data_IF_684443517913
#
_entry.id   IF_684443517913
#
_cell.length_a   1.000
_cell.length_b   1.000
_cell.length_c   1.000
_cell.angle_alpha   90.00
_cell.angle_beta   90.00
_cell.angle_gamma   90.00
#
_symmetry.space_group_name_H-M   'P 1'
#
loop_
_entity.id
_entity.type
_entity.pdbx_description
1 polymer ?
#
# COMPACT_ATOMS: atom_id res chain seq x y z
N UNK A 1 9.63 4.59 12.56
CA UNK A 1 8.73 5.16 12.22
C UNK A 1 7.71 4.49 10.72
N UNK A 2 6.38 4.48 10.60
CA UNK A 2 6.04 3.76 9.54
C UNK A 2 6.35 4.53 8.15
N UNK A 3 6.23 5.80 8.01
CA UNK A 3 6.56 6.70 7.21
C UNK A 3 7.63 6.79 6.82
N UNK A 4 9.01 6.49 7.30
CA UNK A 4 10.32 6.46 7.02
C UNK A 4 10.50 4.89 6.79
N UNK A 5 9.59 4.07 6.84
CA UNK A 5 9.63 2.54 6.35
C UNK A 5 9.29 2.66 5.27
N UNK A 6 8.03 3.05 4.73
CA UNK A 6 6.97 3.48 3.29
C UNK A 6 8.45 3.75 2.39
N UNK A 7 8.40 4.88 2.56
CA UNK A 7 9.50 5.81 1.51
C UNK A 7 11.07 4.95 1.78
N UNK A 8 11.73 3.91 2.12
CA UNK A 8 12.86 3.17 2.13
C UNK A 8 12.53 2.18 1.80
N UNK A 9 11.36 1.23 1.79
CA UNK A 9 11.05 0.00 1.64
C UNK A 9 10.14 -0.15 0.57
N UNK A 10 9.22 0.32 1.00
CA UNK A 10 7.97 -0.10 -0.08
C UNK A 10 7.87 0.76 -1.43
N UNK A 11 7.83 2.34 -1.33
CA UNK A 11 8.10 2.80 -2.51
C UNK A 11 9.22 2.35 -3.53
N UNK A 12 10.43 1.90 -3.09
CA UNK A 12 11.72 1.40 -4.26
C UNK A 12 11.12 0.10 -5.00
N UNK A 13 9.89 -0.46 -4.10
CA UNK A 13 9.63 -1.95 -4.32
C UNK A 13 8.45 -1.87 -5.47
N UNK A 14 7.56 -0.90 -5.13
CA UNK A 14 6.49 -0.43 -5.99
C UNK A 14 6.93 -0.16 -7.20
N UNK A 15 7.60 0.93 -6.87
CA UNK A 15 8.02 2.06 -8.16
C UNK A 15 8.33 1.09 -9.03
N UNK A 16 9.29 -0.18 -9.26
CA UNK A 16 10.19 -1.17 -10.13
C UNK A 16 8.67 -2.02 -10.87
N UNK A 17 7.64 -1.77 -10.42
CA UNK A 17 6.50 -3.13 -11.02
C UNK A 17 5.80 -1.96 -12.36
N UNK A 18 6.01 -2.81 -13.40
CA UNK A 18 5.10 -2.45 -14.66
C UNK A 18 4.08 -1.59 -14.23
N UNK A 19 3.41 -0.77 -14.75
CA UNK A 19 2.15 -0.47 -14.22
C UNK A 19 1.20 0.24 -12.56
N UNK A 20 2.67 0.35 -12.36
CA UNK A 20 2.52 1.52 -10.91
C UNK A 20 2.44 2.87 -11.59
N UNK A 21 1.19 3.58 -11.13
CA UNK A 21 1.20 4.87 -11.10
C UNK A 21 1.62 6.29 -10.12
N UNK A 22 0.67 5.78 -9.00
CA UNK A 22 1.42 6.51 -8.15
C UNK A 22 1.36 6.10 -6.37
N UNK A 23 1.40 6.07 -5.76
CA UNK A 23 1.17 6.25 -4.19
C UNK A 23 0.55 7.20 -3.12
N UNK A 24 0.07 7.07 -2.59
CA UNK A 24 -0.14 7.95 -1.06
C UNK A 24 -0.28 7.58 0.14
N UNK A 25 0.66 8.26 1.29
CA UNK A 25 0.42 7.78 2.43
C UNK A 25 -0.79 8.44 3.03
N UNK A 26 -1.60 7.73 3.70
CA UNK A 26 -2.40 8.61 4.44
C UNK A 26 -2.38 8.31 6.00
N UNK A 27 -2.25 9.95 7.06
CA UNK A 27 -2.24 9.30 8.29
C UNK A 27 -3.46 9.96 9.03
N UNK A 28 -4.51 9.51 10.08
CA UNK A 28 -5.12 9.80 10.79
C UNK A 28 -5.18 10.11 12.46
N UNK A 29 -5.32 10.54 13.11
CA UNK A 29 -6.01 10.07 14.67
C UNK A 29 -7.03 9.08 14.73
N UNK A 30 -6.47 7.77 15.18
CA UNK A 30 -7.87 6.97 15.28
C UNK A 30 -7.66 6.42 17.23
N UNK A 31 -8.86 6.30 18.30
CA UNK A 31 -8.56 5.72 18.98
C UNK A 31 -7.53 5.51 19.77
N UNK A 32 -7.15 7.24 19.88
CA UNK A 32 -5.25 7.67 20.82
C UNK A 32 -4.39 7.28 19.93
N UNK A 33 -4.32 6.16 18.62
CA UNK A 33 -3.83 6.13 17.44
C UNK A 33 -3.64 6.74 16.76
N UNK A 34 -2.12 6.16 15.76
CA UNK A 34 -2.00 6.81 14.00
C UNK A 34 -2.16 5.69 13.76
N UNK A 35 -3.38 5.92 12.66
CA UNK A 35 -3.54 4.99 11.40
C UNK A 35 -2.93 5.13 10.41
N UNK A 36 -2.20 4.44 9.69
CA UNK A 36 -1.69 4.77 8.19
C UNK A 36 -2.59 3.69 7.39
N UNK A 37 -2.51 4.81 6.49
CA UNK A 37 -3.55 4.14 4.95
C UNK A 37 -2.41 4.06 3.80
N UNK A 38 -2.41 3.01 3.34
CA UNK A 38 -1.39 3.43 1.78
C UNK A 38 -2.42 3.05 0.75
N UNK A 39 -2.84 4.21 -0.04
CA UNK A 39 -3.57 3.95 -1.10
C UNK A 39 -2.47 4.12 -2.30
N UNK A 40 -2.59 3.14 -3.39
CA UNK A 40 -1.80 3.07 -4.59
C UNK A 40 -2.57 2.72 -5.71
N UNK A 41 -1.85 3.38 -6.87
CA UNK A 41 -2.80 3.59 -8.01
C UNK A 41 -1.91 2.65 -9.36
N UNK A 42 -2.52 2.27 -10.03
CA UNK A 42 -1.97 0.78 -10.91
C UNK A 42 -2.96 0.64 -12.45
N UNK A 43 -2.25 0.44 -13.37
CA UNK A 43 -2.92 0.50 -14.62
C UNK A 43 -3.67 -0.59 -15.00
N UNK A 44 -3.83 -1.58 -14.21
CA UNK A 44 -4.65 -2.57 -14.23
C UNK A 44 -4.34 -3.90 -13.17
N UNK A 45 -5.34 -5.07 -12.66
CA UNK A 45 -5.43 -5.61 -12.13
C UNK A 45 -4.17 -6.44 -12.27
N UNK A 46 -3.62 -7.17 -13.55
CA UNK A 46 -2.63 -7.63 -13.51
C UNK A 46 -1.47 -7.14 -13.26
N UNK A 47 -1.07 -5.50 -13.33
CA UNK A 47 -0.02 -5.26 -12.79
C UNK A 47 0.50 -5.23 -10.98
N UNK A 48 -1.00 -5.28 -10.68
CA UNK A 48 -1.10 -5.48 -9.05
C UNK A 48 -0.95 -7.09 -8.42
N UNK A 49 -1.26 -7.84 -9.41
CA UNK A 49 -1.05 -9.27 -9.20
C UNK A 49 0.66 -9.31 -9.53
N UNK A 50 1.37 -8.94 -10.65
CA UNK A 50 2.61 -8.87 -10.49
C UNK A 50 3.52 -8.22 -9.17
N UNK A 51 2.66 -7.26 -8.40
CA UNK A 51 3.50 -7.05 -7.63
C UNK A 51 2.78 -8.27 -5.85
N UNK A 52 1.61 -8.08 -6.18
CA UNK A 52 1.21 -9.02 -4.84
C UNK A 52 1.06 -10.35 -4.55
N UNK A 53 1.50 -11.00 -5.89
CA UNK A 53 1.05 -12.52 -6.45
C UNK A 53 -0.66 -12.95 -6.55
N UNK A 54 -0.71 -14.15 -6.42
CA UNK A 54 -1.73 -14.57 -7.27
C UNK A 54 -3.11 -14.58 -6.17
N UNK A 55 -3.05 -13.83 -5.42
CA UNK A 55 -3.82 -13.19 -4.04
C UNK A 55 -3.80 -12.37 -4.04
N UNK A 56 -4.23 -11.38 -4.86
CA UNK A 56 -3.92 -9.67 -4.80
C UNK A 56 -5.06 -9.07 -3.73
N UNK A 57 -5.59 -9.82 -2.44
CA UNK A 57 -6.65 -9.07 -2.02
C UNK A 57 -5.79 -9.62 -0.43
N UNK A 58 -4.87 -10.17 -0.12
CA UNK A 58 -3.77 -10.33 1.00
C UNK A 58 -2.93 -9.31 0.82
N UNK A 59 -2.82 -8.88 2.52
CA UNK A 59 -2.18 -7.85 2.09
C UNK A 59 -0.05 -8.16 2.73
N UNK A 60 0.25 -7.31 1.50
CA UNK A 60 1.59 -7.80 1.65
C UNK A 60 2.36 -7.14 2.45
N UNK A 61 3.49 -7.91 3.37
CA UNK A 61 3.52 -7.71 4.47
C UNK A 61 5.32 -7.66 4.64
N UNK A 62 5.81 -6.60 4.71
CA UNK A 62 7.52 -6.56 4.32
C UNK A 62 7.62 -7.09 6.19
N UNK A 63 8.97 -7.43 6.62
CA UNK A 63 9.37 -7.54 7.85
C UNK A 63 9.29 -6.45 8.22
N UNK A 64 9.54 -5.40 7.70
CA UNK A 64 10.34 -3.89 8.62
C UNK A 64 8.77 -3.44 9.15
N UNK A 65 7.46 -3.54 8.47
CA UNK A 65 6.10 -3.32 8.79
C UNK A 65 5.42 -3.87 10.03
N UNK A 66 6.04 -5.23 10.65
CA UNK A 66 5.42 -5.91 11.50
C UNK A 66 6.47 -5.17 12.49
N UNK A 67 7.41 -4.86 12.76
CA UNK A 67 8.56 -3.90 13.51
C UNK A 67 7.94 -2.64 13.80
N UNK A 68 7.09 -1.78 12.86
CA UNK A 68 7.12 -0.67 13.00
C UNK A 68 5.38 -0.34 13.16
N UNK A 69 4.51 -1.37 13.29
CA UNK A 69 3.37 -0.76 13.31
C UNK A 69 2.87 -1.99 14.38
N UNK A 70 1.86 -1.35 15.35
CA UNK A 70 1.27 -2.29 16.54
C UNK A 70 0.48 -3.29 16.35
N UNK A 71 -0.36 -3.09 15.13
CA UNK A 71 -1.21 -4.05 14.17
C UNK A 71 -1.49 -3.31 12.95
N UNK A 72 -1.59 -4.40 11.93
CA UNK A 72 -2.24 -4.10 10.40
C UNK A 72 -3.30 -5.15 10.09
N UNK A 73 -4.12 -4.34 8.84
CA UNK A 73 -4.95 -5.57 8.19
C UNK A 73 -4.89 -6.41 7.28
N UNK A 74 -4.82 -7.32 7.22
CA UNK A 74 -4.33 -9.09 6.28
C UNK A 74 -5.39 -9.09 5.14
N UNK A 75 -6.43 -8.03 4.77
CA UNK A 75 -6.80 -8.25 3.73
C UNK A 75 -7.00 -6.45 2.90
N UNK A 76 -6.66 -6.33 1.45
CA UNK A 76 -6.40 -5.18 0.94
C UNK A 76 -7.59 -5.23 0.09
N UNK A 77 -8.80 -3.60 -0.09
CA UNK A 77 -9.81 -3.70 -0.93
C UNK A 77 -8.90 -2.87 -1.95
N UNK A 78 -9.74 -3.60 -2.94
CA UNK A 78 -9.25 -3.15 -4.45
C UNK A 78 -10.64 -2.33 -5.05
N UNK A 79 -10.70 -1.27 -5.99
CA UNK A 79 -11.04 -0.25 -6.22
C UNK A 79 -11.24 0.10 -7.86
N UNK A 80 -12.42 0.45 -8.71
CA UNK A 80 -11.69 0.81 -10.01
C UNK A 80 -11.97 2.05 -9.76
N UNK A 81 -11.07 2.82 -10.19
CA UNK A 81 -11.23 4.67 -10.27
C UNK A 81 -12.39 5.14 -11.38
N UNK A 82 -13.30 5.25 -10.57
CA UNK A 82 -14.28 5.59 -11.72
C UNK A 82 -14.92 7.18 -12.66
N UNK A 83 -13.52 7.98 -11.25
CA UNK A 83 -13.51 9.39 -12.23
C UNK A 83 -11.78 9.67 -11.11
N UNK A 84 -10.87 10.26 -11.96
CA UNK A 84 -9.92 10.86 -11.14
C UNK A 84 -9.78 12.27 -12.31
N UNK A 85 -9.23 13.26 -11.33
CA UNK A 85 -9.28 15.29 -11.50
C UNK A 85 -7.72 14.93 -10.99
N UNK A 86 -6.85 15.26 -12.19
CA UNK A 86 -5.38 15.72 -12.16
C UNK A 86 -4.91 16.67 -11.95
#
# INVERSE_FOLDING_TARGET
MYPAHFVQNVIPAIQKVDGFLSADLLSREFEGKIEYTVISRWKSMDAVKAFAGENPSLAVIEPGAVAALESFDDVVIHYEVAVHVS
#
